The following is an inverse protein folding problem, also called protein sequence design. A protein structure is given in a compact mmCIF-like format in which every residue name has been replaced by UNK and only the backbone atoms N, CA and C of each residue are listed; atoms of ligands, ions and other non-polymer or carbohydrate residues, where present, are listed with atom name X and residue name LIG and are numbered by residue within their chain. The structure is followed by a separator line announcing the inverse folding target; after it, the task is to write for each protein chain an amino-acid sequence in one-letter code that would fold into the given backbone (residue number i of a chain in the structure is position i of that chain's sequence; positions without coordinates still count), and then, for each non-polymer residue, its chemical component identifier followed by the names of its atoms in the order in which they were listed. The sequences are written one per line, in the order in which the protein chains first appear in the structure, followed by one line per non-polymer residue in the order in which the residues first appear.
data_IF_553106122403
#
_entry.id   IF_553106122403
#
_cell.length_a   1.000
_cell.length_b   1.000
_cell.length_c   1.000
_cell.angle_alpha   90.00
_cell.angle_beta   90.00
_cell.angle_gamma   90.00
#
_symmetry.space_group_name_H-M   'P 1'
#
loop_
_entity.id
_entity.type
_entity.pdbx_description
1 polymer ?
#
# COMPACT_ATOMS: atom_id res chain seq x y z
N UNK A 1 1.97 -11.93 -9.93
CA UNK A 1 2.95 -10.86 -9.48
C UNK A 1 2.19 -9.93 -8.00
N UNK A 2 2.17 -10.35 -7.32
CA UNK A 2 1.78 -10.08 -6.07
C UNK A 2 2.54 -8.75 -5.12
N UNK A 3 2.27 -7.45 -5.78
CA UNK A 3 3.05 -5.88 -5.27
C UNK A 3 2.24 -5.35 -4.11
N UNK A 4 2.68 -5.16 -3.13
CA UNK A 4 2.18 -4.45 -1.85
C UNK A 4 3.11 -3.34 -1.96
N UNK A 5 2.09 -2.58 -0.87
CA UNK A 5 2.44 -1.12 -0.44
C UNK A 5 2.38 -0.91 0.98
N UNK A 6 3.40 -1.07 2.00
CA UNK A 6 3.64 -0.45 3.13
C UNK A 6 4.56 0.66 3.56
N UNK A 7 4.81 0.60 5.07
CA UNK A 7 5.31 2.14 5.40
C UNK A 7 6.59 1.83 6.06
N UNK A 8 7.96 2.15 5.95
CA UNK A 8 9.32 2.03 6.89
C UNK A 8 9.69 3.07 7.23
N UNK A 9 9.90 2.94 8.34
CA UNK A 9 10.50 4.27 8.75
C UNK A 9 10.15 5.80 8.00
N UNK A 10 8.73 5.93 7.82
CA UNK A 10 7.75 6.89 7.17
C UNK A 10 8.64 7.33 5.72
N UNK A 11 8.74 5.80 5.05
CA UNK A 11 8.86 6.23 3.80
C UNK A 11 8.26 4.99 2.52
N UNK A 12 7.39 5.59 1.74
CA UNK A 12 6.29 4.42 0.96
C UNK A 12 7.54 3.17 0.47
N UNK A 13 7.08 2.31 0.79
CA UNK A 13 8.14 1.07 0.60
C UNK A 13 6.64 -0.03 -0.49
N UNK A 14 6.73 0.00 -1.77
CA UNK A 14 6.87 -1.35 -2.80
C UNK A 14 7.29 -2.27 -3.40
N UNK A 15 6.87 -3.59 -2.87
CA UNK A 15 7.48 -5.10 -3.38
C UNK A 15 6.41 -6.30 -3.51
N UNK A 16 7.49 -7.49 -3.56
CA UNK A 16 6.91 -8.48 -2.78
C UNK A 16 6.17 -8.62 -1.55
N UNK A 17 5.60 -9.54 -1.25
CA UNK A 17 4.65 -9.35 0.69
C UNK A 17 5.46 -9.57 1.28
N UNK A 18 6.33 -10.78 0.98
CA UNK A 18 7.46 -11.62 2.29
C UNK A 18 7.95 -10.14 2.20
N UNK A 19 8.81 -9.14 1.40
CA UNK A 19 9.64 -8.20 1.93
C UNK A 19 9.25 -7.05 2.42
N UNK A 20 7.86 -6.56 1.66
CA UNK A 20 6.71 -5.55 2.49
C UNK A 20 6.53 -5.59 4.11
N UNK A 21 6.09 -7.11 4.35
CA UNK A 21 5.38 -7.39 5.63
C UNK A 21 6.56 -8.18 6.66
N UNK A 22 7.71 -7.73 6.58
CA UNK A 22 8.87 -8.30 7.43
C UNK A 22 9.05 -6.62 7.60
N UNK A 23 8.93 -5.19 7.10
CA UNK A 23 9.59 -4.30 7.72
C UNK A 23 8.39 -3.69 7.92
N UNK A 24 7.11 -3.62 7.44
CA UNK A 24 5.48 -2.99 7.59
C UNK A 24 4.54 -3.50 7.98
N UNK A 25 4.26 -3.85 9.04
CA UNK A 25 3.27 -4.24 10.06
C UNK A 25 1.58 -4.08 9.41
N UNK A 26 1.68 -3.12 8.69
CA UNK A 26 0.32 -2.94 8.22
C UNK A 26 0.83 -2.15 6.40
N UNK A 27 0.27 -3.02 5.41
CA UNK A 27 0.53 -2.96 4.12
C UNK A 27 -0.48 -3.54 3.65
N UNK A 28 -0.97 -3.50 2.18
CA UNK A 28 -1.72 -3.49 1.24
C UNK A 28 -1.26 -4.01 -0.38
N UNK A 29 -2.02 -5.26 -0.34
CA UNK A 29 -1.74 -6.01 -1.77
C UNK A 29 -2.51 -4.93 -2.73
N UNK A 30 -1.65 -4.91 -4.02
CA UNK A 30 -1.51 -3.82 -4.98
C UNK A 30 -2.72 -4.81 -6.45
N UNK A 31 -3.71 -5.20 -6.68
CA UNK A 31 -4.04 -5.57 -8.12
C UNK A 31 -4.09 -5.32 -9.41
N UNK A 32 -3.82 -5.98 -10.37
CA UNK A 32 -4.04 -5.65 -11.80
C UNK A 32 -5.70 -4.68 -11.75
N UNK A 33 -6.06 -3.70 -12.39
CA UNK A 33 -8.04 -3.45 -12.32
C UNK A 33 -7.52 -2.43 -13.16
N UNK A 34 -8.88 -1.41 -13.35
CA UNK A 34 -9.11 -0.21 -13.54
C UNK A 34 -9.74 1.10 -13.09
N UNK A 35 -9.26 1.01 -11.89
CA UNK A 35 -9.31 2.28 -10.62
C UNK A 35 -8.68 3.67 -11.30
N UNK A 36 -8.93 4.49 -11.11
CA UNK A 36 -8.22 5.59 -11.05
C UNK A 36 -6.96 6.02 -10.10
N UNK A 37 -5.68 5.74 -10.50
CA UNK A 37 -4.45 5.68 -9.87
C UNK A 37 -4.39 6.55 -8.38
N UNK A 38 -5.24 7.60 -8.95
CA UNK A 38 -5.60 8.47 -7.29
C UNK A 38 -6.70 8.15 -6.48
N UNK A 39 -7.32 7.29 -6.60
CA UNK A 39 -8.64 6.87 -6.00
C UNK A 39 -7.59 5.98 -5.05
N UNK A 40 -7.16 4.42 -5.87
CA UNK A 40 -6.34 3.83 -5.42
C UNK A 40 -5.28 4.39 -4.45
N UNK A 41 -4.56 5.16 -4.71
CA UNK A 41 -3.30 6.11 -3.99
C UNK A 41 -4.52 6.35 -2.64
N UNK A 42 -5.57 7.58 -2.63
CA UNK A 42 -6.15 7.86 -1.51
C UNK A 42 -6.86 6.87 -0.73
N UNK A 43 -7.17 5.82 -1.46
CA UNK A 43 -7.29 4.21 -0.23
C UNK A 43 -6.25 3.60 0.20
N UNK A 44 -5.42 3.50 -0.42
CA UNK A 44 -4.24 2.74 0.51
C UNK A 44 -3.21 3.53 1.55
N UNK A 45 -3.51 5.45 1.30
CA UNK A 45 -3.41 6.58 2.00
C UNK A 45 -4.11 6.26 3.71
N UNK A 46 -5.31 5.84 3.37
CA UNK A 46 -6.14 5.84 4.62
C UNK A 46 -6.09 4.62 5.32
N UNK A 47 -5.55 3.18 4.31
CA UNK A 47 -5.43 2.01 5.13
C UNK A 47 -3.73 2.40 5.86
N UNK A 48 -3.00 2.65 5.36
CA UNK A 48 -1.54 2.59 6.02
C UNK A 48 -1.01 3.98 6.61
N UNK A 49 -1.40 5.03 6.36
CA UNK A 49 -1.15 6.08 6.24
C UNK A 49 -2.09 7.37 6.77
N UNK A 50 -3.04 6.96 7.72
CA UNK A 50 -4.24 7.88 7.76
C UNK A 50 -4.16 8.31 9.34
N UNK A 51 -3.87 10.09 8.69
CA UNK A 51 -3.51 10.86 9.88
C UNK A 51 -2.10 11.55 9.42
N UNK A 52 -1.39 11.21 8.52
CA UNK A 52 0.09 11.83 7.70
C UNK A 52 -0.43 12.92 7.26
N UNK A 53 0.82 13.71 6.98
CA UNK A 53 0.87 14.47 5.81
C UNK A 53 0.31 13.91 3.96
N UNK A 54 0.14 15.04 4.05
CA UNK A 54 -0.73 14.76 2.26
C UNK A 54 -0.19 14.39 1.43
N UNK A 55 1.82 15.00 1.94
CA UNK A 55 2.64 14.83 0.66
C UNK A 55 2.67 13.09 0.45
N UNK A 56 2.80 11.81 1.82
CA UNK A 56 2.62 10.55 1.18
C UNK A 56 1.40 10.48 -0.34
N UNK A 57 0.65 10.76 -0.23
CA UNK A 57 -0.01 10.43 -1.15
C UNK A 57 0.64 10.38 -2.93
N UNK A 58 1.98 11.09 -2.84
CA UNK A 58 2.58 11.49 -3.94
C UNK A 58 3.52 10.18 -4.28
N UNK A 59 4.12 9.79 -2.79
CA UNK A 59 4.84 8.83 -2.95
C UNK A 59 4.21 7.65 -3.08
N UNK A 60 3.01 7.01 -2.47
CA UNK A 60 2.16 5.81 -2.90
C UNK A 60 1.65 6.07 -4.55
N UNK A 61 1.42 7.57 -5.17
CA UNK A 61 0.68 7.59 -6.62
C UNK A 61 2.39 6.90 -7.46
N UNK A 62 3.99 7.31 -6.73
CA UNK A 62 5.15 6.67 -7.55
C UNK A 62 5.10 5.49 -7.25
N UNK A 63 4.43 4.76 -6.46
CA UNK A 63 4.69 3.36 -5.82
C UNK A 63 3.77 2.21 -6.60
N UNK A 64 2.56 2.79 -7.18
CA UNK A 64 1.70 2.27 -8.15
C UNK A 64 2.09 2.01 -9.12
N UNK A 65 1.88 0.89 -9.93
CA UNK A 65 2.33 0.42 -11.51
C UNK A 65 1.39 1.01 -12.67
N UNK A 66 1.83 1.05 -13.23
CA UNK A 66 0.77 2.06 -14.43
C UNK A 66 -0.20 0.67 -15.21
N UNK A 67 -1.00 1.43 -16.09
CA UNK A 67 -1.94 0.52 -16.48
C UNK A 67 -2.84 0.97 -15.80
N UNK A 68 -2.68 0.68 -14.42
CA UNK A 68 -4.25 0.85 -13.31
C UNK A 68 -4.24 -0.24 -12.88
N UNK A 69 -4.76 0.48 -11.63
CA UNK A 69 -4.73 -1.08 -10.51
C UNK A 69 -5.90 -0.76 -9.46
N UNK A 70 -6.34 -1.85 -8.77
CA UNK A 70 -7.72 -2.09 -7.67
C UNK A 70 -7.19 -2.51 -6.54
N UNK A 71 -7.73 -2.64 -5.40
CA UNK A 71 -7.43 -2.82 -3.96
C UNK A 71 -8.10 -4.04 -3.78
N UNK A 72 -7.98 -5.24 -3.43
CA UNK A 72 -8.93 -6.04 -3.44
C UNK A 72 -10.05 -5.83 -1.80
N UNK A 73 -11.28 -6.58 -2.65
CA UNK A 73 -12.66 -6.21 -1.69
C UNK A 73 -12.25 -6.65 0.01
N UNK A 74 -11.56 -7.35 0.25
CA UNK A 74 -10.91 -7.79 1.55
C UNK A 74 -10.12 -6.96 2.15
N UNK A 75 -9.90 -6.15 2.66
CA UNK A 75 -8.29 -5.59 3.36
C UNK A 75 -7.50 -6.92 4.15
N UNK A 76 -6.85 -7.38 4.14
CA UNK A 76 -5.31 -8.44 4.73
C UNK A 76 -4.94 -7.23 5.85
N UNK A 77 -5.25 -7.37 6.70
CA UNK A 77 -4.45 -6.70 8.05
C UNK A 77 -3.89 -8.24 8.36
N UNK A 78 -2.54 -8.17 8.16
CA UNK A 78 -1.58 -9.23 8.95
C UNK A 78 -0.87 -8.75 10.03
N UNK A 79 -1.59 -8.76 10.59
CA UNK A 79 -1.06 -7.78 12.64
C UNK A 79 -0.19 -8.91 12.94
N UNK A 80 1.06 -9.25 12.49
CA UNK A 80 1.85 -10.24 13.80
C UNK A 80 1.69 -9.73 14.75
N UNK A 81 1.04 -10.09 15.70
CA UNK A 81 1.14 -9.95 17.01
C UNK A 81 2.95 -10.44 17.47
N UNK A 82 3.72 -10.03 17.35
CA UNK A 82 5.32 -10.62 18.24
C UNK A 82 4.00 -10.64 20.07
N UNK A 83 4.14 -11.67 20.47
CA UNK A 83 4.04 -12.24 21.76
C UNK A 83 5.40 -12.27 22.51
#
# INVERSE_FOLDING_TARGET
MDLCIGVVDRFVMAGPERAVASHSPTYVRILPGDQKTSAVAKATYNIILKGEPKSYLDDIIRALPTGGCSLPKRLEHTGKQRQ
#
